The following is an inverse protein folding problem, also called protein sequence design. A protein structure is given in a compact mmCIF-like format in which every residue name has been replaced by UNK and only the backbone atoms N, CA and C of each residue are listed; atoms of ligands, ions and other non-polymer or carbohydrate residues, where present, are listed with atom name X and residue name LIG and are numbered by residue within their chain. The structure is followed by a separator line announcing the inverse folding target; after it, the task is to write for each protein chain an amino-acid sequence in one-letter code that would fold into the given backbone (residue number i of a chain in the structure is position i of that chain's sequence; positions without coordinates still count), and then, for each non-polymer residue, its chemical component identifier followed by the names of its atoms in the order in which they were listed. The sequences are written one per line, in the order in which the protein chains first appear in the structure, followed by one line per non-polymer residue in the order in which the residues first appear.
data_IF_648030473494
#
_entry.id   IF_648030473494
#
_cell.length_a   1.000
_cell.length_b   1.000
_cell.length_c   1.000
_cell.angle_alpha   90.00
_cell.angle_beta   90.00
_cell.angle_gamma   90.00
#
_symmetry.space_group_name_H-M   'P 1'
#
loop_
_entity.id
_entity.type
_entity.pdbx_description
1 polymer ?
#
# COMPACT_ATOMS: atom_id res chain seq x y z
N UNK A 1 -9.68 16.84 37.91
CA UNK A 1 -9.83 16.35 37.22
C UNK A 1 -9.55 16.64 35.44
N UNK A 2 -8.50 16.04 35.22
CA UNK A 2 -7.84 16.34 34.22
C UNK A 2 -8.65 16.44 32.66
N UNK A 3 -9.09 17.23 31.88
CA UNK A 3 -9.97 16.95 30.15
C UNK A 3 -8.61 15.59 29.53
N UNK A 4 -9.06 14.32 29.46
CA UNK A 4 -8.67 14.00 28.85
C UNK A 4 -8.30 14.49 27.22
N UNK A 5 -7.20 14.72 26.68
CA UNK A 5 -6.75 15.26 25.05
C UNK A 5 -8.11 14.41 24.51
N UNK A 6 -8.86 14.99 23.68
CA UNK A 6 -9.80 14.00 22.53
C UNK A 6 -8.68 13.20 21.59
N UNK A 7 -8.31 12.06 21.98
CA UNK A 7 -7.87 11.38 20.49
C UNK A 7 -8.52 11.86 19.61
N UNK A 8 -7.92 12.39 18.49
CA UNK A 8 -8.50 12.54 17.08
C UNK A 8 -8.14 11.72 16.37
N UNK A 9 -9.30 10.46 16.09
CA UNK A 9 -9.24 9.35 15.96
C UNK A 9 -8.87 9.23 14.22
N UNK A 10 -7.72 9.03 13.42
CA UNK A 10 -7.33 8.76 12.15
C UNK A 10 -9.04 8.45 11.42
N UNK A 11 -9.05 9.54 10.27
CA UNK A 11 -10.08 9.55 9.49
C UNK A 11 -9.92 8.99 8.07
N UNK A 12 -9.81 7.70 7.84
CA UNK A 12 -9.62 7.18 6.52
C UNK A 12 -11.04 6.91 5.88
N UNK A 13 -10.51 7.19 4.09
CA UNK A 13 -10.98 6.99 3.21
C UNK A 13 -10.84 5.66 2.13
N UNK A 14 -11.68 4.55 2.36
CA UNK A 14 -11.32 3.42 1.40
C UNK A 14 -12.00 3.93 -0.27
N UNK A 15 -11.34 3.73 -1.04
CA UNK A 15 -12.19 4.03 -2.15
C UNK A 15 -12.49 2.91 -3.21
N UNK A 16 -13.38 2.71 -3.56
CA UNK A 16 -13.96 1.34 -3.88
C UNK A 16 -14.10 1.36 -5.45
N UNK A 17 -13.54 0.78 -6.11
CA UNK A 17 -14.24 0.55 -7.65
C UNK A 17 -15.02 -0.56 -7.87
N UNK A 18 -15.68 -1.07 -9.35
CA UNK A 18 -15.92 -2.07 -9.79
C UNK A 18 -15.14 -3.10 -9.34
N UNK A 19 -15.14 -3.89 -9.09
CA UNK A 19 -14.61 -5.27 -9.04
C UNK A 19 -12.99 -5.20 -7.59
N UNK A 20 -13.43 -4.01 -7.09
CA UNK A 20 -12.13 -4.29 -5.94
C UNK A 20 -13.04 -5.60 -5.05
N UNK A 21 -12.11 -6.14 -4.47
CA UNK A 21 -12.93 -7.14 -3.25
C UNK A 21 -11.76 -7.15 -2.17
N UNK A 22 -10.83 -6.16 -1.80
CA UNK A 22 -10.74 -6.40 -0.85
C UNK A 22 -10.54 -5.35 0.63
N UNK A 23 -11.57 -4.48 0.09
CA UNK A 23 -12.01 -3.33 0.87
C UNK A 23 -12.62 -3.32 2.06
N UNK A 24 -13.33 -4.57 2.11
CA UNK A 24 -13.70 -5.00 3.36
C UNK A 24 -13.12 -5.57 4.59
N UNK A 25 -11.76 -6.20 3.93
CA UNK A 25 -10.47 -6.78 4.79
C UNK A 25 -9.70 -5.28 5.40
N UNK A 26 -9.26 -4.20 4.35
CA UNK A 26 -9.12 -3.40 4.38
C UNK A 26 -10.05 -2.34 5.64
N UNK A 27 -11.17 -2.24 4.92
CA UNK A 27 -12.59 -1.48 6.42
C UNK A 27 -11.84 -2.08 7.84
N UNK A 28 -12.16 -3.38 7.90
CA UNK A 28 -11.85 -4.14 8.89
C UNK A 28 -10.55 -3.91 10.01
N UNK A 29 -9.78 -4.16 8.95
CA UNK A 29 -7.97 -3.59 9.54
C UNK A 29 -8.04 -2.17 10.01
N UNK A 30 -8.19 -1.10 9.26
CA UNK A 30 -8.34 0.29 9.90
C UNK A 30 -9.00 0.83 11.21
N UNK A 31 -10.70 -0.41 10.92
CA UNK A 31 -11.51 0.31 12.43
C UNK A 31 -10.88 -0.96 13.63
N UNK A 32 -10.07 -2.02 13.41
CA UNK A 32 -9.56 -2.24 14.43
C UNK A 32 -8.35 -1.37 14.93
N UNK A 33 -7.32 -0.87 14.11
CA UNK A 33 -6.18 -0.16 14.58
C UNK A 33 -5.83 1.02 15.15
N UNK A 34 -7.61 1.64 14.39
CA UNK A 34 -7.84 3.55 14.32
C UNK A 34 -8.83 3.28 15.68
N UNK A 35 -9.63 2.46 16.26
CA UNK A 35 -11.29 2.64 16.78
C UNK A 35 -12.15 2.98 15.83
N UNK A 36 -12.13 3.65 14.21
CA UNK A 36 -12.94 4.04 13.63
C UNK A 36 -13.14 3.63 12.25
N UNK A 37 -14.20 3.18 11.58
CA UNK A 37 -14.84 2.65 10.55
C UNK A 37 -14.02 3.42 9.67
N UNK A 38 -13.40 3.02 8.64
CA UNK A 38 -13.03 4.09 7.54
C UNK A 38 -14.59 4.61 6.68
N UNK A 39 -14.49 6.12 5.97
CA UNK A 39 -15.41 5.73 4.91
C UNK A 39 -15.12 5.24 3.80
N UNK A 40 -16.30 4.47 3.15
CA UNK A 40 -16.22 3.88 1.72
C UNK A 40 -16.74 5.35 0.92
N UNK A 41 -15.85 4.95 -0.12
CA UNK A 41 -15.99 6.10 -1.62
C UNK A 41 -15.66 5.50 -2.63
N UNK A 42 -16.83 5.64 -3.34
CA UNK A 42 -17.22 5.05 -4.60
C UNK A 42 -16.53 5.63 -5.73
N UNK A 43 -16.14 4.89 -6.29
CA UNK A 43 -15.16 5.48 -7.56
C UNK A 43 -15.80 6.70 -8.95
N UNK A 44 -17.36 6.80 -8.62
CA UNK A 44 -18.01 7.88 -9.10
C UNK A 44 -17.91 9.33 -8.69
N UNK A 45 -17.45 9.28 -6.88
CA UNK A 45 -17.54 10.64 -6.31
C UNK A 45 -16.61 11.87 -6.77
N UNK A 46 -16.90 12.41 -6.26
CA UNK A 46 -15.95 14.09 -6.82
C UNK A 46 -14.71 14.44 -5.92
N UNK A 47 -15.25 13.87 -4.34
CA UNK A 47 -14.74 14.08 -3.52
C UNK A 47 -14.21 13.28 -2.30
N UNK A 48 -13.30 13.68 -1.45
CA UNK A 48 -13.34 12.53 -0.51
C UNK A 48 -13.99 13.23 0.81
N UNK A 49 -14.27 12.48 2.13
CA UNK A 49 -15.01 13.28 3.25
C UNK A 49 -14.08 14.23 3.92
N UNK A 50 -14.79 15.60 4.39
CA UNK A 50 -13.93 15.99 5.00
C UNK A 50 -13.16 15.82 6.49
N UNK A 51 -11.77 16.10 6.66
CA UNK A 51 -10.94 15.71 7.47
C UNK A 51 -10.30 14.83 7.35
N UNK A 52 -10.01 13.64 6.15
CA UNK A 52 -9.72 12.29 5.63
C UNK A 52 -7.88 12.82 6.03
N UNK A 53 -7.45 11.66 6.54
CA UNK A 53 -5.95 11.86 7.13
C UNK A 53 -5.68 10.83 6.03
N UNK A 54 -5.57 9.55 5.46
CA UNK A 54 -5.32 8.62 4.99
C UNK A 54 -6.43 7.93 3.74
N UNK A 55 -6.08 8.20 2.77
CA UNK A 55 -7.05 7.10 1.67
C UNK A 55 -6.46 5.98 1.21
N UNK A 56 -7.09 5.09 1.41
CA UNK A 56 -6.30 3.90 1.30
C UNK A 56 -6.97 3.15 -0.62
N UNK A 57 -6.29 2.47 -1.46
CA UNK A 57 -7.17 2.14 -2.36
C UNK A 57 -6.49 0.45 -2.26
N UNK A 58 -7.49 -0.46 -1.87
CA UNK A 58 -7.35 -2.05 -1.75
C UNK A 58 -6.67 -2.92 -2.93
N UNK A 59 -6.88 -3.83 -2.68
CA UNK A 59 -6.75 -5.08 -3.88
C UNK A 59 -8.12 -5.40 -4.32
N UNK A 60 -7.64 -5.79 -5.69
CA UNK A 60 -8.82 -6.14 -6.40
C UNK A 60 -8.61 -6.29 -7.94
N UNK A 61 -10.10 -6.52 -8.88
CA UNK A 61 -9.40 -6.43 -10.23
C UNK A 61 -9.93 -5.11 -10.76
N UNK A 62 -9.78 -4.01 -10.93
CA UNK A 62 -10.71 -2.90 -10.77
C UNK A 62 -11.26 -2.61 -12.11
N UNK A 63 -12.52 -2.81 -12.40
CA UNK A 63 -13.08 -2.98 -13.63
C UNK A 63 -12.57 -4.50 -14.44
N UNK A 64 -12.36 -5.49 -14.10
CA UNK A 64 -11.93 -6.68 -14.73
C UNK A 64 -10.05 -6.61 -15.26
N UNK A 65 -9.89 -5.90 -14.60
CA UNK A 65 -8.05 -5.71 -15.28
C UNK A 65 -8.17 -5.89 -16.60
N UNK A 66 -9.09 -5.16 -17.80
CA UNK A 66 -9.52 -5.33 -18.75
C UNK A 66 -7.90 -4.13 -19.25
N UNK A 67 -7.77 -4.14 -20.73
CA UNK A 67 -6.40 -3.64 -21.20
C UNK A 67 -5.02 -3.66 -20.12
N UNK A 68 -5.29 -3.05 -19.02
CA UNK A 68 -4.07 -3.27 -18.11
C UNK A 68 -4.38 -3.00 -16.45
N UNK A 69 -4.07 -3.74 -15.66
CA UNK A 69 -4.31 -3.87 -14.55
C UNK A 69 -4.26 -2.40 -13.84
N UNK A 70 -5.65 -1.51 -12.88
CA UNK A 70 -5.40 -0.50 -12.89
C UNK A 70 -5.63 0.85 -14.26
N UNK A 71 -5.27 0.36 -15.36
CA UNK A 71 -5.21 1.59 -16.47
C UNK A 71 -6.83 2.58 -16.25
N UNK A 72 -7.93 1.67 -16.12
CA UNK A 72 -9.10 2.05 -16.39
C UNK A 72 -9.57 3.18 -14.95
N UNK A 73 -8.99 2.09 -13.98
CA UNK A 73 -9.59 2.85 -12.56
C UNK A 73 -8.95 4.35 -12.44
N UNK A 74 -7.44 3.88 -13.01
CA UNK A 74 -6.32 5.56 -12.83
C UNK A 74 -7.03 6.72 -13.42
N UNK A 75 -8.31 6.42 -14.28
CA UNK A 75 -9.04 7.46 -14.44
C UNK A 75 -10.57 8.20 -14.24
N UNK A 76 -10.35 7.26 -13.23
CA UNK A 76 -11.76 7.59 -12.29
C UNK A 76 -11.67 8.86 -11.52
N UNK A 77 -13.24 9.64 -12.00
CA UNK A 77 -13.03 10.32 -11.47
C UNK A 77 -12.40 10.86 -9.59
N UNK A 78 -12.79 10.38 -9.20
CA UNK A 78 -12.26 10.14 -7.30
C UNK A 78 -10.91 10.10 -6.86
N UNK A 79 -9.73 9.92 -8.52
CA UNK A 79 -8.71 9.73 -8.73
C UNK A 79 -8.52 11.29 -8.65
N UNK A 80 -9.24 12.04 -9.14
CA UNK A 80 -8.54 13.23 -8.93
C UNK A 80 -9.02 14.10 -7.57
N UNK A 81 -9.76 13.78 -6.90
CA UNK A 81 -9.40 13.81 -5.43
C UNK A 81 -8.61 13.24 -4.74
N UNK A 82 -8.03 12.36 -4.89
CA UNK A 82 -6.75 11.62 -4.06
C UNK A 82 -5.86 12.27 -4.56
N UNK A 83 -5.25 12.44 -5.64
CA UNK A 83 -4.40 13.15 -6.37
C UNK A 83 -4.25 15.03 -5.52
N UNK A 84 -5.41 14.99 -5.45
CA UNK A 84 -5.71 16.83 -4.62
C UNK A 84 -5.26 16.40 -3.43
N UNK A 85 -5.89 15.44 -2.75
CA UNK A 85 -5.63 14.84 -1.30
C UNK A 85 -3.92 14.78 -0.73
N UNK A 86 -2.98 14.17 -2.00
CA UNK A 86 -2.05 13.66 -1.84
C UNK A 86 -1.01 14.78 -2.46
N UNK A 87 -1.39 16.23 -3.06
CA UNK A 87 -0.62 17.41 -3.06
C UNK A 87 -0.82 17.58 -1.50
N UNK A 88 -1.38 17.68 -1.16
CA UNK A 88 -1.91 18.45 -0.05
C UNK A 88 -1.00 18.21 1.51
N UNK A 89 0.03 17.07 0.82
CA UNK A 89 0.75 16.23 1.84
C UNK A 89 -0.09 14.74 2.82
N UNK A 90 -1.44 14.90 2.25
CA UNK A 90 -2.51 13.63 2.93
C UNK A 90 -1.61 12.02 3.03
N UNK A 91 -1.92 11.15 3.54
CA UNK A 91 -1.52 9.92 3.10
C UNK A 91 -2.49 9.70 2.15
N UNK A 92 -1.60 8.26 1.35
CA UNK A 92 -2.58 7.83 0.37
C UNK A 92 -1.41 6.27 0.35
N UNK A 93 -2.34 5.53 0.59
CA UNK A 93 -1.55 3.76 0.38
C UNK A 93 -2.56 2.47 -0.59
N UNK A 94 -1.83 2.02 -1.46
CA UNK A 94 -2.22 1.39 -2.64
C UNK A 94 -1.92 0.16 -1.95
N UNK A 95 -2.37 -0.80 -2.21
CA UNK A 95 -2.13 -2.32 -1.91
C UNK A 95 -2.25 -3.20 -3.47
N UNK A 96 -1.34 -3.79 -3.59
CA UNK A 96 -2.06 -4.68 -4.98
C UNK A 96 -2.55 -4.08 -6.15
N UNK A 97 -3.53 -4.78 -6.24
CA UNK A 97 -4.06 -3.21 -7.39
C UNK A 97 -4.26 -2.14 -7.38
N UNK A 98 -4.51 -1.62 -5.92
CA UNK A 98 -4.55 -0.38 -5.11
C UNK A 98 -3.01 0.37 -5.81
N UNK A 99 -1.79 -0.66 -5.71
CA UNK A 99 -0.27 0.02 -6.01
C UNK A 99 -0.28 -0.29 -7.60
N UNK A 100 -0.99 -1.11 -8.53
CA UNK A 100 -1.61 -0.96 -9.91
C UNK A 100 -1.51 0.40 -10.54
N UNK A 101 -3.01 0.98 -9.81
CA UNK A 101 -3.72 2.11 -10.15
C UNK A 101 -2.62 3.13 -9.75
N UNK A 102 -2.03 3.58 -8.79
CA UNK A 102 -1.11 4.43 -8.25
C UNK A 102 -0.23 4.28 -9.41
N UNK A 103 0.79 3.95 -10.00
CA UNK A 103 1.32 3.43 -10.94
C UNK A 103 0.97 4.37 -12.45
N UNK A 104 0.01 3.71 -12.53
CA UNK A 104 -1.35 3.94 -13.62
C UNK A 104 -1.39 5.56 -13.64
N UNK A 105 -1.58 6.20 -12.72
CA UNK A 105 -2.17 7.08 -12.39
C UNK A 105 -1.29 8.13 -12.38
N UNK A 106 -0.06 8.00 -12.16
CA UNK A 106 1.37 8.64 -12.33
C UNK A 106 1.86 9.19 -10.80
N UNK A 107 1.27 8.71 -9.93
CA UNK A 107 1.44 9.14 -8.38
C UNK A 107 1.66 8.39 -7.94
N UNK A 108 2.88 7.39 -8.30
CA UNK A 108 4.27 6.50 -8.39
C UNK A 108 4.74 6.30 -9.77
N UNK A 109 6.23 6.27 -9.66
CA UNK A 109 6.98 5.84 -10.94
C UNK A 109 6.87 4.10 -11.21
N UNK A 110 7.34 4.11 -12.28
CA UNK A 110 7.63 2.50 -12.88
C UNK A 110 5.83 2.38 -13.01
N UNK A 111 5.96 0.92 -13.63
CA UNK A 111 4.70 0.13 -13.89
C UNK A 111 4.68 -1.68 -13.38
N UNK A 112 3.55 -2.22 -12.85
CA UNK A 112 3.46 -3.48 -12.69
C UNK A 112 2.89 -4.52 -13.94
N UNK A 113 4.24 -5.52 -14.02
CA UNK A 113 3.77 -6.01 -15.71
C UNK A 113 3.71 -7.42 -15.21
N UNK A 114 3.23 -8.41 -15.76
CA UNK A 114 3.08 -9.77 -15.72
C UNK A 114 3.98 -10.17 -14.90
N UNK A 115 3.48 -11.01 -13.89
CA UNK A 115 4.98 -12.19 -13.44
C UNK A 115 5.52 -12.80 -14.50
N UNK A 116 7.07 -12.54 -13.83
CA UNK A 116 7.95 -13.44 -14.85
C UNK A 116 6.99 -14.78 -15.32
N UNK A 117 6.96 -15.86 -14.11
CA UNK A 117 6.69 -17.27 -14.28
C UNK A 117 4.95 -17.25 -15.59
N UNK A 118 4.51 -16.25 -15.52
CA UNK A 118 3.25 -15.85 -16.48
C UNK A 118 1.81 -16.46 -15.39
N UNK A 119 2.27 -16.74 -13.95
CA UNK A 119 1.28 -17.43 -12.88
C UNK A 119 0.84 -16.42 -12.17
N UNK A 120 -0.35 -16.72 -11.66
CA UNK A 120 -0.59 -16.15 -10.66
C UNK A 120 0.12 -16.62 -9.62
N UNK A 121 0.43 -15.75 -8.76
CA UNK A 121 0.83 -16.21 -7.30
C UNK A 121 -0.11 -15.37 -6.10
N UNK A 122 -0.09 -17.30 -5.47
CA UNK A 122 -1.01 -16.66 -4.42
C UNK A 122 -0.07 -17.85 -3.58
N UNK A 123 0.04 -16.68 -2.38
CA UNK A 123 1.38 -17.51 -1.56
C UNK A 123 2.08 -16.30 -0.37
N UNK A 124 2.47 -17.18 0.75
CA UNK A 124 3.02 -15.89 1.91
C UNK A 124 4.70 -15.54 1.29
N UNK A 125 4.79 -14.02 1.32
CA UNK A 125 5.86 -13.78 0.88
C UNK A 125 7.03 -13.22 2.10
N UNK A 126 8.16 -13.13 2.05
CA UNK A 126 8.74 -12.68 2.76
C UNK A 126 9.26 -11.22 2.74
N UNK A 127 9.43 -9.88 3.36
CA UNK A 127 9.39 -8.33 2.44
C UNK A 127 10.64 -8.54 4.14
N UNK A 128 11.64 -7.56 3.86
CA UNK A 128 12.66 -7.09 4.29
C UNK A 128 11.92 -5.70 4.31
N UNK A 129 11.77 -4.66 5.35
CA UNK A 129 11.45 -3.50 5.98
C UNK A 129 12.60 -2.56 5.74
N UNK A 130 13.18 -2.00 4.67
CA UNK A 130 14.47 -0.93 4.61
C UNK A 130 14.76 -0.24 4.96
N UNK A 131 13.42 0.72 5.62
CA UNK A 131 13.57 1.78 6.34
C UNK A 131 12.64 1.81 7.00
N UNK A 132 12.50 2.34 8.33
CA UNK A 132 11.83 2.71 9.38
C UNK A 132 11.28 3.97 9.56
N UNK A 133 11.35 4.78 9.07
CA UNK A 133 11.33 6.42 9.61
C UNK A 133 10.53 6.57 8.68
N UNK A 134 9.53 6.00 7.94
CA UNK A 134 8.62 6.78 6.99
C UNK A 134 7.14 6.56 7.68
N UNK A 135 6.15 7.23 7.68
CA UNK A 135 4.57 7.27 8.39
C UNK A 135 4.04 5.46 8.06
N UNK A 136 4.68 5.41 6.82
CA UNK A 136 3.69 4.08 6.53
C UNK A 136 5.09 2.52 7.35
N UNK A 137 6.15 2.53 7.52
CA UNK A 137 7.08 1.93 8.21
C UNK A 137 7.58 2.00 9.77
N UNK A 138 7.39 2.79 10.21
CA UNK A 138 7.51 3.07 12.02
C UNK A 138 6.89 2.34 12.51
N UNK A 139 5.93 1.65 12.59
CA UNK A 139 5.72 0.44 13.20
C UNK A 139 6.68 -1.11 12.88
N UNK A 140 7.46 -1.05 12.49
CA UNK A 140 8.41 -2.10 12.54
C UNK A 140 10.09 -1.35 12.14
N UNK A 141 10.87 -2.43 12.60
CA UNK A 141 12.21 -1.90 12.80
C UNK A 141 13.04 -1.83 11.51
N UNK A 142 14.05 -1.66 10.69
CA UNK A 142 14.50 -1.52 9.80
C UNK A 142 15.03 -2.67 9.59
N UNK A 143 15.20 -2.83 8.46
CA UNK A 143 16.32 -4.63 8.13
C UNK A 143 15.36 -5.70 8.74
N UNK A 144 14.09 -5.48 9.48
CA UNK A 144 12.91 -6.31 10.01
C UNK A 144 12.47 -7.43 8.70
N UNK A 145 12.52 -8.86 8.54
CA UNK A 145 11.46 -9.48 7.67
C UNK A 145 10.11 -9.77 8.32
N UNK A 146 9.34 -9.54 7.90
CA UNK A 146 8.14 -9.69 7.84
C UNK A 146 7.20 -10.94 6.73
N UNK A 147 6.25 -11.47 7.31
CA UNK A 147 6.10 -12.66 6.82
C UNK A 147 4.15 -12.11 5.85
N UNK A 148 3.87 -11.77 5.17
CA UNK A 148 2.32 -11.43 4.40
C UNK A 148 2.14 -12.05 3.12
N UNK A 149 1.02 -12.35 3.15
CA UNK A 149 -0.46 -12.78 1.89
C UNK A 149 0.91 -11.74 0.78
N UNK A 150 0.25 -12.66 -0.28
CA UNK A 150 0.63 -12.27 -1.97
C UNK A 150 -0.44 -12.92 -2.91
N UNK A 151 -1.36 -11.71 -3.57
CA UNK A 151 -2.43 -12.64 -4.47
C UNK A 151 -2.08 -12.26 -5.82
N UNK A 152 -1.70 -12.29 -7.22
CA UNK A 152 -1.37 -11.15 -7.58
C UNK A 152 -1.21 -12.15 -9.09
N UNK A 153 -1.37 -11.83 -10.48
CA UNK A 153 -1.19 -12.25 -11.74
C UNK A 153 0.05 -11.24 -12.65
N UNK A 154 -0.07 -10.07 -11.84
CA UNK A 154 0.43 -8.66 -12.92
C UNK A 154 1.15 -7.64 -11.26
N UNK A 155 1.93 -8.59 -10.48
CA UNK A 155 3.17 -7.97 -9.70
C UNK A 155 4.58 -7.56 -9.85
N UNK A 156 4.80 -7.69 -10.89
CA UNK A 156 6.49 -7.61 -11.35
C UNK A 156 6.98 -6.12 -11.80
N UNK A 157 7.35 -5.44 -10.75
CA UNK A 157 7.50 -4.03 -10.75
C UNK A 157 8.72 -3.50 -12.00
N UNK A 158 8.16 -3.34 -12.90
CA UNK A 158 9.46 -2.30 -13.54
C UNK A 158 9.29 -1.35 -13.52
N UNK A 159 10.63 -0.40 -14.23
CA UNK A 159 11.20 0.61 -14.38
C UNK A 159 12.22 0.91 -15.12
N UNK A 160 12.46 2.35 -15.54
CA UNK A 160 13.71 2.70 -16.59
C UNK A 160 14.73 2.48 -15.24
N UNK A 161 16.10 2.29 -16.19
CA UNK A 161 17.74 2.56 -15.17
C UNK A 161 17.25 3.87 -13.92
N UNK A 162 16.70 5.31 -14.80
CA UNK A 162 17.02 6.18 -14.64
C UNK A 162 15.84 6.13 -13.10
N UNK A 163 14.79 6.16 -13.06
CA UNK A 163 13.92 5.92 -11.77
C UNK A 163 14.41 4.64 -11.08
N UNK A 164 15.36 3.70 -11.34
CA UNK A 164 15.32 2.91 -10.49
C UNK A 164 16.35 3.63 -9.26
N UNK A 165 17.47 3.95 -10.37
CA UNK A 165 18.93 4.58 -9.44
C UNK A 165 18.52 5.96 -8.99
N UNK A 166 17.31 6.51 -8.97
CA UNK A 166 16.18 7.67 -7.93
C UNK A 166 16.08 7.15 -7.44
N UNK A 167 14.81 5.96 -7.20
CA UNK A 167 14.35 5.15 -5.97
C UNK A 167 15.26 4.33 -4.66
N UNK A 168 16.59 3.91 -5.35
CA UNK A 168 17.39 3.58 -4.83
C UNK A 168 18.17 4.76 -4.17
N UNK A 169 18.38 5.52 -4.84
CA UNK A 169 19.51 6.42 -4.28
C UNK A 169 18.81 7.55 -3.18
N UNK A 170 17.50 7.66 -3.52
CA UNK A 170 16.48 8.72 -2.33
C UNK A 170 16.19 7.63 -1.29
N UNK A 171 16.32 6.50 -1.17
CA UNK A 171 16.01 5.49 -0.14
C UNK A 171 13.88 5.17 -0.39
N UNK A 172 13.50 5.46 -1.73
CA UNK A 172 12.21 5.31 -1.95
C UNK A 172 11.60 3.68 -2.00
N UNK A 173 12.54 2.72 -1.73
CA UNK A 173 12.29 1.60 -1.86
C UNK A 173 11.92 0.88 -0.39
N UNK A 174 10.85 0.62 0.30
CA UNK A 174 10.44 0.63 1.79
C UNK A 174 10.51 -1.08 1.95
N UNK A 175 9.58 -1.77 1.09
CA UNK A 175 10.01 -2.93 1.06
C UNK A 175 10.36 -3.89 -0.35
N UNK A 176 11.65 -5.10 0.05
CA UNK A 176 11.73 -5.90 -0.48
C UNK A 176 11.47 -7.02 -0.50
N UNK A 177 11.45 -7.91 -1.45
CA UNK A 177 10.93 -9.42 -1.32
C UNK A 177 12.41 -10.25 -0.91
N UNK A 178 12.64 -11.03 0.17
CA UNK A 178 14.15 -11.55 0.49
C UNK A 178 13.64 -13.05 1.02
N UNK A 179 14.82 -14.01 1.07
CA UNK A 179 14.61 -14.95 1.58
C UNK A 179 14.20 -14.87 3.49
N UNK A 180 13.57 -16.00 4.00
CA UNK A 180 13.41 -15.29 5.62
C UNK A 180 14.37 -15.19 6.28
N UNK A 181 15.63 -15.26 5.82
CA UNK A 181 16.78 -14.87 6.61
C UNK A 181 17.04 -12.72 6.24
N UNK A 182 16.41 -12.36 5.14
CA UNK A 182 16.39 -11.29 4.89
C UNK A 182 17.57 -10.53 3.92
N UNK A 183 17.98 -12.08 3.35
CA UNK A 183 18.87 -11.83 2.42
C UNK A 183 18.16 -11.64 0.85
N UNK A 184 18.90 -10.84 0.22
CA UNK A 184 18.08 -10.91 -1.65
C UNK A 184 18.39 -11.89 -2.25
N UNK A 185 17.55 -12.96 -2.36
CA UNK A 185 17.91 -14.03 -3.41
C UNK A 185 16.44 -14.11 -4.56
N UNK A 186 17.19 -14.66 -5.63
CA UNK A 186 16.26 -14.79 -6.85
C UNK A 186 15.17 -15.40 -6.79
N UNK A 187 15.52 -16.78 -5.98
CA UNK A 187 14.64 -17.77 -5.52
C UNK A 187 13.40 -17.25 -4.62
N UNK A 188 13.67 -16.37 -4.24
CA UNK A 188 12.63 -15.66 -3.19
C UNK A 188 11.84 -13.94 -3.96
N UNK A 189 12.12 -14.03 -5.21
CA UNK A 189 11.53 -13.05 -6.36
C UNK A 189 10.82 -13.39 -6.68
N UNK A 190 9.66 -14.02 -6.36
CA UNK A 190 8.91 -15.16 -7.52
C UNK A 190 7.57 -14.61 -8.23
N UNK A 191 7.57 -13.09 -8.54
CA UNK A 191 7.15 -12.29 -9.51
C UNK A 191 7.98 -11.89 -10.40
N UNK A 192 9.78 -12.13 -10.09
CA UNK A 192 10.68 -11.23 -11.16
C UNK A 192 10.55 -9.49 -11.13
N UNK A 193 10.05 -8.91 -9.99
CA UNK A 193 10.26 -7.43 -9.60
C UNK A 193 11.74 -7.30 -9.65
N UNK A 194 12.17 -6.22 -10.62
CA UNK A 194 13.06 -5.59 -10.52
C UNK A 194 13.81 -4.98 -9.36
N UNK A 195 14.88 -5.19 -9.46
CA UNK A 195 15.42 -5.04 -7.65
C UNK A 195 15.02 -6.08 -6.62
N UNK A 196 14.05 -6.71 -6.58
CA UNK A 196 12.92 -7.55 -5.69
C UNK A 196 11.99 -6.86 -4.56
N UNK A 197 11.87 -5.17 -5.62
CA UNK A 197 10.74 -4.07 -5.08
C UNK A 197 9.69 -5.12 -4.64
N UNK A 198 9.13 -4.41 -3.91
CA UNK A 198 7.70 -4.94 -3.33
C UNK A 198 7.22 -3.97 -3.02
N UNK A 199 7.57 -2.55 -2.27
CA UNK A 199 6.49 -1.99 -2.44
C UNK A 199 7.38 -0.11 -2.14
N UNK A 200 7.00 0.93 -2.73
CA UNK A 200 7.97 2.13 -3.10
C UNK A 200 6.96 3.28 -2.16
N UNK A 201 7.93 4.23 -2.54
CA UNK A 201 7.00 5.88 -2.12
C UNK A 201 7.37 6.56 -3.27
N UNK A 202 6.48 7.66 -2.80
CA UNK A 202 6.54 8.66 -3.94
C UNK A 202 7.74 9.42 -3.13
N UNK A 203 8.47 11.01 -4.12
CA UNK A 203 9.35 11.52 -4.11
C UNK A 203 8.86 12.36 -2.36
N UNK A 204 7.21 12.48 -1.87
CA UNK A 204 7.21 13.41 -1.44
C UNK A 204 7.25 12.55 0.08
N UNK A 205 7.15 11.28 0.34
CA UNK A 205 7.01 10.15 0.96
C UNK A 205 6.07 10.08 1.78
N UNK A 206 4.67 10.55 0.86
CA UNK A 206 3.54 10.33 1.84
C UNK A 206 2.50 9.60 0.55
N UNK A 207 2.88 8.73 -0.66
CA UNK A 207 2.26 7.94 -1.25
C UNK A 207 2.97 6.55 -1.38
N UNK A 208 2.55 5.21 -0.55
CA UNK A 208 2.58 3.96 -0.86
C UNK A 208 2.01 3.27 -1.26
N UNK A 209 2.85 2.65 -2.51
CA UNK A 209 2.37 1.50 -3.34
C UNK A 209 3.00 -0.28 -3.11
N UNK A 210 2.53 -1.22 -2.51
CA UNK A 210 2.89 -2.23 -2.04
C UNK A 210 2.22 -3.66 -3.07
N UNK A 211 2.79 -4.53 -3.58
CA UNK A 211 2.10 -5.63 -3.64
C UNK A 211 1.30 -6.49 -2.67
N UNK A 212 2.08 -6.97 -2.07
CA UNK A 212 1.29 -7.55 -1.16
C UNK A 212 0.91 -7.29 -0.23
N UNK A 213 -0.19 -8.04 0.86
CA UNK A 213 -1.56 -7.62 1.40
C UNK A 213 -1.46 -7.91 3.32
N UNK A 214 -0.76 -6.41 3.37
CA UNK A 214 -0.60 -6.47 5.06
C UNK A 214 -1.96 -6.56 5.80
N UNK A 215 -2.80 -6.33 5.02
CA UNK A 215 -3.88 -5.91 5.50
C UNK A 215 -4.31 -7.94 5.90
N UNK A 216 -4.20 -8.59 5.73
CA UNK A 216 -4.53 -9.88 5.82
C UNK A 216 -3.74 -11.15 6.77
N UNK A 217 -3.30 -10.04 7.53
CA UNK A 217 -2.57 -10.32 8.42
C UNK A 217 -1.94 -9.65 9.83
N UNK A 218 -3.16 -9.16 10.54
CA UNK A 218 -3.31 -8.18 11.22
C UNK A 218 -3.77 -8.44 13.18
N UNK A 219 -4.65 -9.88 12.78
CA UNK A 219 -5.42 -10.22 13.99
C UNK A 219 -4.34 -12.04 14.05
N UNK A 220 -4.39 -12.48 15.05
CA UNK A 220 -4.06 -14.05 15.22
C UNK A 220 -4.80 -14.87 14.20
N UNK A 221 -6.31 -15.15 14.55
CA UNK A 221 -6.82 -15.26 13.94
C UNK A 221 -6.60 -15.91 12.15
N UNK A 222 -5.73 -14.96 11.46
CA UNK A 222 -5.61 -14.29 10.46
C UNK A 222 -3.77 -15.44 10.09
N UNK A 223 -3.52 -16.08 11.21
CA UNK A 223 -2.19 -16.57 11.46
C UNK A 223 -1.26 -15.85 11.47
N UNK A 224 -0.96 -14.30 11.67
CA UNK A 224 -0.10 -13.83 12.08
C UNK A 224 -0.78 -11.93 12.25
N UNK A 225 0.12 -11.50 12.60
CA UNK A 225 -0.14 -10.48 13.21
C UNK A 225 1.10 -9.23 12.18
N UNK A 226 2.15 -9.44 11.25
CA UNK A 226 3.08 -8.82 11.20
C UNK A 226 2.83 -7.98 9.91
N UNK A 227 1.73 -7.95 9.25
CA UNK A 227 0.99 -6.96 8.61
C UNK A 227 0.70 -5.80 9.48
N UNK A 228 0.45 -6.15 10.79
CA UNK A 228 -0.33 -4.85 11.47
C UNK A 228 0.52 -3.77 12.01
N UNK A 229 2.00 -4.08 11.77
CA UNK A 229 2.73 -2.78 11.88
C UNK A 229 2.65 -1.50 10.66
N UNK A 230 2.33 -2.08 9.27
CA UNK A 230 2.00 -0.55 8.39
C UNK A 230 0.84 0.49 9.38
N UNK A 231 -0.36 -0.31 9.44
CA UNK A 231 -1.33 0.36 9.86
C UNK A 231 -0.70 1.23 11.62
N UNK A 232 -0.95 -0.02 12.20
CA UNK A 232 -0.58 0.69 13.50
C UNK A 232 0.48 2.07 13.64
N UNK A 233 1.64 1.84 12.69
CA UNK A 233 2.47 3.08 12.33
C UNK A 233 1.81 4.11 11.84
N UNK A 234 0.89 4.00 10.54
CA UNK A 234 -0.02 5.27 10.16
C UNK A 234 -1.03 5.79 11.21
N UNK A 235 -1.58 4.53 12.59
CA UNK A 235 -2.32 5.74 13.08
C UNK A 235 -0.95 6.57 14.34
N UNK A 236 -0.24 5.93 14.72
CA UNK A 236 0.69 6.54 15.60
C UNK A 236 1.25 7.72 15.19
N UNK A 237 1.32 7.64 13.76
CA UNK A 237 2.05 9.00 12.83
C UNK A 237 1.11 9.95 12.83
N UNK A 238 -0.31 9.87 12.40
CA UNK A 238 -1.07 10.63 12.59
C UNK A 238 -2.16 11.55 14.27
N UNK A 239 -1.52 10.75 14.95
CA UNK A 239 -2.24 10.77 16.88
C UNK A 239 -0.63 11.91 17.29
N UNK A 240 0.19 12.28 16.46
CA UNK A 240 0.83 13.48 16.86
C UNK A 240 0.51 14.39 16.91
N UNK A 241 -0.17 15.55 18.00
CA UNK A 241 0.00 16.94 17.89
C UNK A 241 0.78 17.49 17.08
N UNK A 242 0.48 18.02 16.14
CA UNK A 242 1.17 19.11 15.40
C UNK A 242 2.12 19.61 15.82
#
# INVERSE_FOLDING_TARGET
MGAGAVRNLMQAAVVVFPGTNRERDMARTLQLVSGRAPAMVWHSELSLPAGTDLVVIPGGFSYGDYLRCGAIAARARVMNAVRAHAAKRGLVLGICNGFQILCEAGMLPGVLMRNAGLKFICREMCLKVERSDTPFTRGYNAGQVIHVPSAHGEGNYTADQETLARLEGEGRVVFRYTAPDGTRDAAWNFNGSTNAIAGILNERGNVLGMMPHPENQVEASMGSTEGRGLFAGLVDHLAKPA
#
